data_IF_242718195737
#
_entry.id   IF_242718195737
#
_cell.length_a   1.000
_cell.length_b   1.000
_cell.length_c   1.000
_cell.angle_alpha   90.00
_cell.angle_beta   90.00
_cell.angle_gamma   90.00
#
_symmetry.space_group_name_H-M   'P 1'
#
loop_
_entity.id
_entity.type
_entity.pdbx_description
1 polymer ?
#
# COMPACT_ATOMS: atom_id res chain seq x y z
N UNK A 1 -13.86 0.23 4.11
CA UNK A 1 -12.67 0.98 3.63
C UNK A 1 -11.65 0.22 2.71
N UNK A 2 -11.28 -0.55 3.27
CA UNK A 2 -9.86 -1.16 2.45
C UNK A 2 -9.89 -1.73 1.21
N UNK A 3 -11.49 -2.76 1.60
CA UNK A 3 -11.87 -3.44 0.20
C UNK A 3 -12.93 -3.01 -0.88
N UNK A 4 -13.17 -1.61 -0.47
CA UNK A 4 -13.84 -0.42 -1.53
C UNK A 4 -12.74 0.08 -2.40
N UNK A 5 -11.35 0.49 -1.78
CA UNK A 5 -10.30 0.96 -2.31
C UNK A 5 -9.94 0.02 -3.42
N UNK A 6 -10.07 -1.21 -3.51
CA UNK A 6 -9.40 -2.06 -4.42
C UNK A 6 -10.40 -2.18 -6.01
N UNK A 7 -11.87 -1.26 -5.55
CA UNK A 7 -12.96 -1.29 -6.94
C UNK A 7 -12.27 0.06 -7.30
N UNK A 8 -11.79 1.19 -6.62
CA UNK A 8 -11.53 2.05 -7.01
C UNK A 8 -10.55 2.55 -7.88
N UNK A 9 -10.19 3.64 -8.93
CA UNK A 9 -9.33 4.08 -9.49
C UNK A 9 -8.07 4.23 -8.64
N UNK A 10 -6.72 3.50 -8.55
CA UNK A 10 -5.68 4.22 -7.69
C UNK A 10 -4.53 4.67 -8.32
N UNK A 11 -4.48 4.16 -9.33
CA UNK A 11 -3.17 4.84 -10.39
C UNK A 11 -3.62 5.18 -11.54
N UNK A 12 -3.23 6.65 -11.95
CA UNK A 12 -3.76 7.33 -13.54
C UNK A 12 -1.58 7.42 -13.75
N UNK A 13 -1.73 6.44 -14.41
CA UNK A 13 -0.48 6.42 -15.48
C UNK A 13 -0.50 7.32 -16.83
N UNK A 14 0.49 7.83 -17.15
CA UNK A 14 0.66 8.17 -18.63
C UNK A 14 1.61 7.49 -19.72
N UNK A 15 1.15 6.96 -20.71
CA UNK A 15 2.02 6.18 -21.50
C UNK A 15 1.43 6.86 -22.83
N UNK A 16 2.68 7.27 -23.52
CA UNK A 16 2.87 7.38 -25.25
C UNK A 16 1.35 8.77 -25.47
N UNK A 17 1.78 9.54 -24.30
CA UNK A 17 0.13 10.25 -24.60
C UNK A 17 -1.30 9.71 -24.42
N UNK A 18 -1.25 8.72 -23.83
CA UNK A 18 -2.65 7.95 -23.48
C UNK A 18 -2.97 7.91 -22.01
N UNK A 19 -3.70 8.13 -21.35
CA UNK A 19 -4.00 7.94 -19.88
C UNK A 19 -4.80 6.41 -19.28
N UNK A 20 -3.61 5.71 -19.13
CA UNK A 20 -4.34 4.06 -18.50
C UNK A 20 -4.44 4.66 -17.01
N UNK A 21 -5.37 4.40 -16.34
CA UNK A 21 -6.21 4.30 -15.54
C UNK A 21 -6.12 3.00 -14.54
N UNK A 22 -5.54 2.54 -13.50
CA UNK A 22 -5.41 1.67 -12.75
C UNK A 22 -6.38 1.24 -11.26
N UNK A 23 -7.60 0.63 -11.44
CA UNK A 23 -8.21 0.05 -10.52
C UNK A 23 -7.15 -0.47 -9.35
N UNK A 24 -7.16 -0.84 -7.94
CA UNK A 24 -6.53 -1.15 -6.71
C UNK A 24 -6.20 -2.30 -6.99
N UNK A 25 -7.63 -3.20 -7.28
CA UNK A 25 -7.26 -4.85 -7.63
C UNK A 25 -6.12 -4.92 -8.92
N UNK A 26 -6.04 -4.38 -9.62
CA UNK A 26 -5.18 -4.39 -11.09
C UNK A 26 -3.75 -3.82 -10.76
N UNK A 27 -3.63 -2.75 -9.69
CA UNK A 27 -2.48 -3.08 -8.87
C UNK A 27 -1.65 -3.87 -8.28
N UNK A 28 -2.40 -4.52 -7.46
CA UNK A 28 -1.93 -5.99 -6.32
C UNK A 28 -1.83 -7.06 -7.13
N UNK A 29 -2.31 -7.33 -8.65
CA UNK A 29 -2.28 -8.30 -9.63
C UNK A 29 -0.84 -8.31 -10.28
N UNK A 30 -0.83 -6.59 -10.78
CA UNK A 30 0.62 -6.45 -11.45
C UNK A 30 1.80 -6.26 -10.30
N UNK A 31 1.60 -5.85 -9.27
CA UNK A 31 2.31 -5.66 -7.94
C UNK A 31 2.93 -7.32 -7.62
N UNK A 32 1.91 -7.80 -7.35
CA UNK A 32 2.40 -9.66 -7.29
C UNK A 32 3.64 -9.89 -8.62
N UNK A 33 3.59 -9.25 -9.67
CA UNK A 33 4.32 -9.23 -10.88
C UNK A 33 5.84 -8.34 -10.67
N UNK A 34 5.41 -7.83 -9.93
CA UNK A 34 6.95 -6.37 -9.70
C UNK A 34 7.05 -6.78 -8.39
N UNK A 35 6.92 -7.59 -7.26
CA UNK A 35 7.63 -8.38 -7.04
C UNK A 35 9.12 -9.07 -7.45
N UNK A 36 9.19 -9.46 -8.31
CA UNK A 36 10.23 -9.80 -9.11
C UNK A 36 11.21 -9.32 -9.86
N UNK A 37 11.01 -7.65 -9.68
CA UNK A 37 11.58 -6.62 -10.35
C UNK A 37 11.79 -5.85 -8.48
N UNK A 38 11.83 -6.59 -7.68
CA UNK A 38 12.13 -5.66 -5.97
C UNK A 38 10.94 -4.17 -6.09
N UNK A 39 10.05 -4.09 -6.42
CA UNK A 39 8.92 -3.56 -5.87
C UNK A 39 8.36 -3.95 -4.43
N UNK A 40 8.75 -3.28 -3.57
CA UNK A 40 8.15 -4.03 -2.24
C UNK A 40 7.20 -3.48 -1.73
N UNK A 41 6.75 -2.27 -2.19
CA UNK A 41 5.47 -1.46 -1.94
C UNK A 41 3.98 -1.95 -2.08
N UNK A 42 3.72 -3.17 -2.46
CA UNK A 42 3.21 -4.74 -2.80
C UNK A 42 2.88 -4.87 -1.18
N UNK A 43 4.29 -5.68 -0.46
CA UNK A 43 4.42 -5.66 0.44
C UNK A 43 3.51 -5.45 1.90
N UNK A 44 2.92 -4.15 1.95
CA UNK A 44 2.32 -3.47 2.31
C UNK A 44 0.60 -3.96 2.88
N UNK A 45 0.27 -4.77 1.71
CA UNK A 45 -1.02 -5.28 1.72
C UNK A 45 -1.18 -6.36 2.75
N UNK A 46 -0.07 -7.46 2.27
CA UNK A 46 0.19 -8.39 3.79
C UNK A 46 0.59 -8.60 4.95
N UNK A 47 0.81 -7.37 4.93
CA UNK A 47 1.42 -6.74 6.03
C UNK A 47 0.22 -5.99 7.29
N UNK A 48 -0.33 -5.37 6.18
CA UNK A 48 -1.15 -4.58 6.89
C UNK A 48 -2.56 -5.77 7.49
N UNK A 49 -3.18 -6.59 6.49
CA UNK A 49 -3.69 -8.00 6.98
C UNK A 49 -2.99 -8.17 8.37
N UNK A 50 -2.01 -8.91 8.15
CA UNK A 50 -1.46 -9.30 9.68
C UNK A 50 -1.18 -8.33 10.68
N UNK A 51 -1.44 -6.93 10.48
CA UNK A 51 -1.64 -6.01 11.62
C UNK A 51 -2.69 -6.51 12.19
N UNK A 52 -3.58 -6.33 11.65
CA UNK A 52 -4.76 -5.93 11.39
C UNK A 52 -5.48 -7.04 12.33
N UNK A 53 -4.95 -8.21 11.90
CA UNK A 53 -5.21 -10.07 12.75
C UNK A 53 -4.54 -9.96 13.91
N UNK A 54 -3.16 -9.26 13.94
CA UNK A 54 -2.54 -9.68 15.40
C UNK A 54 -2.94 -8.44 16.25
N UNK A 55 -3.60 -6.94 15.93
CA UNK A 55 -3.94 -6.60 17.09
C UNK A 55 -5.02 -6.92 17.92
N UNK A 56 -6.15 -7.74 17.24
CA UNK A 56 -6.94 -8.82 17.62
C UNK A 56 -6.67 -9.64 18.93
N UNK A 57 -5.45 -10.09 18.71
CA UNK A 57 -4.87 -10.83 19.80
C UNK A 57 -4.09 -10.53 21.04
N UNK A 58 -4.00 -11.12 21.95
CA UNK A 58 -2.86 -10.67 23.08
C UNK A 58 -1.81 -10.04 22.64
N UNK A 59 -1.09 -10.15 20.93
CA UNK A 59 0.32 -9.82 20.80
C UNK A 59 0.27 -8.43 20.15
N UNK A 60 0.04 -7.93 20.80
CA UNK A 60 -0.04 -6.27 20.48
C UNK A 60 1.00 -5.29 20.07
N UNK A 61 2.02 -5.99 20.55
CA UNK A 61 3.33 -5.57 20.51
C UNK A 61 3.56 -6.22 19.11
N UNK A 62 3.62 -7.26 18.63
CA UNK A 62 3.68 -7.70 17.38
C UNK A 62 3.03 -7.32 16.31
N UNK A 63 1.62 -7.10 16.74
CA UNK A 63 0.52 -6.26 15.74
C UNK A 63 1.31 -4.56 15.19
N UNK A 64 1.64 -4.30 16.50
CA UNK A 64 2.00 -2.83 16.40
C UNK A 64 3.53 -2.51 15.45
N UNK A 65 4.36 -3.90 15.22
CA UNK A 65 5.25 -3.79 14.67
C UNK A 65 5.32 -3.62 13.00
N UNK A 66 4.23 -4.72 12.98
CA UNK A 66 3.65 -5.37 11.67
C UNK A 66 3.18 -3.84 10.86
N UNK A 67 2.10 -3.07 11.94
CA UNK A 67 1.50 -2.08 11.44
C UNK A 67 2.36 -0.71 11.08
N UNK A 68 3.04 -0.51 11.47
CA UNK A 68 4.12 0.61 11.39
C UNK A 68 4.96 0.42 9.92
N UNK A 69 5.67 -0.97 10.18
CA UNK A 69 5.91 -1.54 8.92
C UNK A 69 5.35 -1.43 7.64
N UNK A 70 4.15 -1.84 7.60
CA UNK A 70 2.94 -1.40 6.34
C UNK A 70 3.18 -0.36 6.18
N UNK A 71 2.98 0.52 7.01
CA UNK A 71 3.24 2.19 6.67
C UNK A 71 4.00 2.93 6.14
N UNK A 72 5.65 2.34 6.79
CA UNK A 72 6.54 2.45 5.89
C UNK A 72 6.58 2.05 4.60
N UNK A 73 6.12 0.96 4.46
CA UNK A 73 6.19 0.28 3.08
C UNK A 73 5.31 0.83 2.47
N UNK A 74 4.07 1.21 2.48
CA UNK A 74 3.01 1.72 1.95
C UNK A 74 3.56 3.58 1.38
N UNK A 75 4.39 3.63 2.42
CA UNK A 75 4.78 5.65 1.71
C UNK A 75 5.98 4.88 0.60
N UNK A 76 6.59 4.41 0.55
CA UNK A 76 7.12 3.86 -0.39
C UNK A 76 6.81 4.03 -1.79
N UNK A 77 5.25 3.72 -1.78
CA UNK A 77 4.34 3.91 -2.77
C UNK A 77 4.75 5.50 -3.75
N UNK A 78 5.20 6.41 -3.34
CA UNK A 78 5.29 7.79 -3.33
C UNK A 78 6.33 7.85 -4.21
N UNK A 79 7.05 7.18 -4.24
CA UNK A 79 8.53 6.69 -4.75
C UNK A 79 8.48 6.58 -6.51
N UNK A 80 7.30 6.47 -6.70
CA UNK A 80 6.73 5.68 -8.02
C UNK A 80 6.47 6.65 -9.19
N UNK A 81 6.43 8.04 -8.38
CA UNK A 81 6.38 9.70 -9.34
C UNK A 81 8.05 9.43 -9.82
N UNK A 82 8.87 8.94 -9.45
CA UNK A 82 10.83 9.05 -10.29
C UNK A 82 10.65 7.88 -10.69
N UNK A 83 10.07 7.00 -10.71
CA UNK A 83 10.44 5.85 -11.43
C UNK A 83 9.57 4.53 -12.64
N UNK A 84 10.43 4.53 -13.87
CA UNK A 84 9.57 4.04 -14.58
C UNK A 84 8.64 3.21 -14.83
N UNK A 85 7.64 2.88 -15.33
CA UNK A 85 6.78 2.02 -15.13
C UNK A 85 6.52 1.09 -16.21
N UNK A 86 7.20 0.28 -16.09
CA UNK A 86 7.00 -1.14 -17.21
C UNK A 86 5.82 -1.47 -16.94
N UNK A 87 5.03 -1.75 -18.59
CA UNK A 87 3.54 -2.19 -18.76
C UNK A 87 3.81 -3.69 -19.64
N UNK A 88 5.18 -3.56 -20.01
CA UNK A 88 5.48 -5.22 -21.15
C UNK A 88 6.68 -5.64 -20.33
N UNK A 89 7.14 -7.33 -20.46
CA UNK A 89 8.25 -7.62 -20.20
C UNK A 89 9.13 -7.36 -21.25
N UNK A 90 9.00 -6.26 -22.46
CA UNK A 90 10.10 -6.40 -23.48
C UNK A 90 10.44 -5.26 -22.96
N UNK A 91 10.37 -4.23 -21.94
CA UNK A 91 10.25 -2.95 -21.47
C UNK A 91 9.99 -1.62 -22.64
N UNK A 92 9.18 -1.88 -24.03
CA UNK A 92 9.20 -1.15 -24.70
C UNK A 92 8.30 0.09 -24.16
N UNK A 93 7.03 -0.02 -23.64
CA UNK A 93 5.82 0.32 -22.93
C UNK A 93 6.22 1.00 -22.03
N UNK A 94 6.56 1.91 -21.59
CA UNK A 94 7.11 3.02 -20.27
C UNK A 94 5.75 4.01 -19.81
N UNK A 95 5.28 3.65 -18.74
CA UNK A 95 4.54 4.33 -18.50
C UNK A 95 4.96 5.72 -17.13
N UNK A 96 4.72 6.43 -16.93
CA UNK A 96 4.81 7.24 -16.13
C UNK A 96 4.17 7.97 -14.79
N UNK A 97 3.73 7.62 -13.41
CA UNK A 97 2.64 7.98 -12.65
C UNK A 97 2.28 9.52 -13.05
N UNK A 98 1.26 9.66 -13.31
CA UNK A 98 0.91 11.03 -13.33
C UNK A 98 -0.36 11.58 -11.86
N UNK A 99 -0.89 10.71 -10.94
CA UNK A 99 -1.38 11.05 -9.98
C UNK A 99 -1.78 9.66 -9.64
N UNK A 100 -2.01 10.10 -7.90
CA UNK A 100 -2.93 9.10 -7.31
C UNK A 100 -4.39 9.14 -7.35
N UNK A 101 -5.11 8.07 -7.38
CA UNK A 101 -6.48 8.31 -7.59
C UNK A 101 -7.21 7.74 -6.33
N UNK A 102 -8.77 8.24 -6.30
CA UNK A 102 -9.62 7.80 -4.79
C UNK A 102 -8.64 6.66 -4.34
N UNK A 103 -8.67 5.41 -4.55
CA UNK A 103 -8.39 3.92 -4.35
C UNK A 103 -7.04 4.54 -3.20
N UNK A 104 -6.05 4.81 -4.27
CA UNK A 104 -4.81 5.13 -3.22
C UNK A 104 -5.34 5.73 -2.13
N UNK A 105 -5.55 6.85 -1.85
CA UNK A 105 -5.99 7.66 -0.67
C UNK A 105 -6.47 6.94 0.31
N UNK A 106 -7.62 6.63 -0.46
CA UNK A 106 -8.71 5.38 0.88
C UNK A 106 -7.78 3.82 1.27
N UNK A 107 -7.16 3.59 0.58
CA UNK A 107 -6.17 2.07 0.89
C UNK A 107 -4.96 3.15 1.77
N UNK A 108 -4.10 3.93 1.46
CA UNK A 108 -3.19 4.77 2.47
C UNK A 108 -3.77 5.23 3.50
N UNK A 109 -5.32 6.00 4.13
CA UNK A 109 -5.45 6.21 5.20
C UNK A 109 -5.73 4.76 5.73
N UNK A 110 -6.53 3.76 5.34
CA UNK A 110 -7.06 2.39 5.80
C UNK A 110 -5.46 2.29 7.05
N UNK A 111 -4.25 2.05 6.24
CA UNK A 111 -2.96 1.94 7.12
C UNK A 111 -2.75 2.45 8.09
N UNK A 112 -3.11 3.73 7.47
CA UNK A 112 -2.51 5.11 8.91
C UNK A 112 -3.21 4.79 9.90
N UNK A 113 -4.56 4.72 9.97
CA UNK A 113 -5.66 3.98 10.63
C UNK A 113 -5.56 3.49 11.76
N UNK A 114 -4.60 2.15 11.15
CA UNK A 114 -4.33 0.97 11.76
C UNK A 114 -3.18 0.82 12.43
N UNK A 115 -2.50 1.80 12.20
CA UNK A 115 -0.77 1.84 12.59
C UNK A 115 -1.39 2.97 13.84
N UNK A 116 -2.09 3.80 13.50
CA UNK A 116 -2.26 4.78 15.18
C UNK A 116 -3.03 4.68 15.93
N UNK A 117 -4.33 3.46 15.47
CA UNK A 117 -4.35 2.41 16.82
C UNK A 117 -3.76 1.62 17.24
N UNK A 118 -2.67 1.15 16.79
CA UNK A 118 -1.76 0.10 17.19
C UNK A 118 -0.87 1.08 18.26
N UNK A 119 -0.28 2.29 17.79
CA UNK A 119 0.49 3.30 19.21
C UNK A 119 -0.51 3.24 19.65
N UNK A 120 -1.78 3.66 19.75
CA UNK A 120 -2.39 4.20 21.13
C UNK A 120 -2.81 3.46 22.02
N UNK A 121 -2.92 1.94 21.76
CA UNK A 121 -3.12 0.68 22.23
C UNK A 121 -1.74 0.11 22.97
N UNK A 122 -0.60 0.31 22.49
CA UNK A 122 0.34 0.62 23.18
C UNK A 122 0.74 1.60 24.40
N UNK A 123 0.40 2.99 23.77
CA UNK A 123 0.71 4.33 25.08
C UNK A 123 -0.33 3.62 26.46
N UNK A 124 -1.37 3.46 26.00
CA UNK A 124 -2.74 3.29 27.12
C UNK A 124 -2.46 1.84 27.87
N UNK A 125 -1.84 0.68 27.50
CA UNK A 125 -0.79 -0.08 28.34
C UNK A 125 -0.07 0.37 28.92
N UNK A 126 0.97 1.41 28.64
CA UNK A 126 2.49 1.84 29.60
C UNK A 126 1.86 2.40 30.59
N UNK A 127 0.36 3.28 30.87
CA UNK A 127 -0.01 3.88 31.36
C UNK A 127 -0.55 3.42 32.63
N UNK A 128 -0.84 2.29 32.52
CA UNK A 128 -1.85 1.25 32.99
C UNK A 128 -1.07 0.46 33.92
N UNK A 129 0.46 0.44 34.07
CA UNK A 129 1.45 -0.13 35.28
C UNK A 129 2.27 1.41 35.62
#
# INVERSE_FOLDING_TARGET
>A
MYGIAWMLPALILKCHGQTLIWPGYECVLQGLLALLIAQIEILANPLFIAASCLLLTPNKKIGAAFAITALIVATQTFTLFKVDIYLDEGGVNIAHLNSFGPGFYLWYSAIVLVAVAACVRLWRKSRSI
#
